data_IF_641534023687
#
_entry.id   IF_641534023687
#
_cell.length_a   1.000
_cell.length_b   1.000
_cell.length_c   1.000
_cell.angle_alpha   90.00
_cell.angle_beta   90.00
_cell.angle_gamma   90.00
#
_symmetry.space_group_name_H-M   'P 1'
#
loop_
_entity.id
_entity.type
_entity.pdbx_description
1 polymer ?
#
# COMPACT_ATOMS: atom_id res chain seq x y z
N UNK A 1 -19.34 19.44 0.79
CA UNK A 1 -18.59 18.23 2.07
C UNK A 1 -17.09 18.16 1.03
N UNK A 2 -15.95 18.47 2.18
CA UNK A 2 -14.63 18.71 1.86
C UNK A 2 -14.39 17.33 0.71
N UNK A 3 -13.67 17.93 0.01
CA UNK A 3 -12.87 16.76 -0.89
C UNK A 3 -12.08 15.17 -0.36
N UNK A 4 -12.01 14.50 -0.77
CA UNK A 4 -11.67 13.55 -0.48
C UNK A 4 -9.98 13.08 -1.47
N UNK A 5 -9.43 12.84 -0.99
CA UNK A 5 -8.12 12.85 -1.84
C UNK A 5 -7.28 10.98 -1.86
N UNK A 6 -7.30 10.79 -2.94
CA UNK A 6 -7.01 9.27 -3.06
C UNK A 6 -6.13 8.97 -3.70
N UNK A 7 -4.71 8.26 -3.02
CA UNK A 7 -3.15 8.04 -3.53
C UNK A 7 -3.54 7.01 -4.51
N UNK A 8 -3.66 6.73 -5.74
CA UNK A 8 -3.29 5.98 -6.80
C UNK A 8 -1.82 5.05 -6.87
N UNK A 9 -1.41 4.36 -5.95
CA UNK A 9 -0.05 3.98 -5.49
C UNK A 9 0.04 2.27 -6.27
N UNK A 10 1.64 2.06 -6.21
CA UNK A 10 1.52 0.64 -6.19
C UNK A 10 1.59 0.42 -4.69
N UNK A 11 2.19 -1.14 -4.27
CA UNK A 11 2.71 -1.55 -3.32
C UNK A 11 4.09 -1.66 -2.80
N UNK A 12 4.48 -1.02 -2.58
CA UNK A 12 6.03 -0.91 -1.91
C UNK A 12 5.68 -0.17 -0.30
N UNK A 13 7.66 0.25 0.03
CA UNK A 13 7.49 0.86 1.27
C UNK A 13 7.41 2.50 0.98
N UNK A 14 7.68 3.02 -0.35
CA UNK A 14 7.96 4.61 -0.53
C UNK A 14 6.56 4.83 -0.95
N UNK A 15 5.51 4.28 -1.21
CA UNK A 15 4.06 4.33 -1.31
C UNK A 15 3.10 4.43 -0.25
N UNK A 16 3.87 3.54 0.95
CA UNK A 16 2.66 3.49 2.21
C UNK A 16 3.65 4.58 2.78
N UNK A 17 4.83 4.68 2.83
CA UNK A 17 5.40 6.28 3.36
C UNK A 17 4.91 7.08 3.26
N UNK A 18 4.94 7.69 1.74
CA UNK A 18 4.31 8.58 1.27
C UNK A 18 2.52 8.98 1.80
N UNK A 19 1.54 7.62 1.72
CA UNK A 19 0.16 7.36 2.50
C UNK A 19 0.50 7.84 3.63
N UNK A 20 1.01 7.33 4.62
CA UNK A 20 1.36 7.62 5.95
C UNK A 20 1.77 9.39 6.28
N UNK A 21 2.25 9.75 5.04
CA UNK A 21 2.34 11.79 5.48
C UNK A 21 1.22 12.46 5.14
N UNK A 22 0.36 11.71 3.82
CA UNK A 22 -0.54 12.28 3.47
C UNK A 22 -1.78 11.92 4.39
N UNK A 23 -1.98 11.05 5.24
CA UNK A 23 -3.04 10.84 6.90
C UNK A 23 -2.49 11.76 7.21
N UNK A 24 -1.41 11.64 8.27
CA UNK A 24 -0.92 12.72 9.04
C UNK A 24 -1.50 14.45 8.99
N UNK A 25 -1.48 14.57 7.77
CA UNK A 25 -1.81 15.84 7.08
C UNK A 25 -3.32 15.73 7.12
N UNK A 26 -3.81 14.82 6.47
CA UNK A 26 -5.29 15.12 5.66
C UNK A 26 -6.41 14.60 6.98
N UNK A 27 -6.02 13.45 7.54
CA UNK A 27 -6.99 12.59 8.26
C UNK A 27 -7.44 11.51 7.65
N UNK A 28 -8.93 11.67 7.86
CA UNK A 28 -10.38 10.81 7.46
C UNK A 28 -9.85 11.06 6.02
N UNK A 29 -9.56 12.54 5.61
CA UNK A 29 -9.77 13.23 3.71
C UNK A 29 -8.85 12.10 3.06
N UNK A 30 -8.27 11.44 3.61
CA UNK A 30 -6.85 10.66 2.65
C UNK A 30 -7.22 9.31 3.07
N UNK A 31 -7.32 8.74 1.77
CA UNK A 31 -7.53 7.17 1.97
C UNK A 31 -7.06 6.61 1.01
N UNK A 32 -6.16 5.35 0.91
CA UNK A 32 -5.53 4.66 0.32
C UNK A 32 -6.16 3.75 -0.57
N UNK A 33 -5.68 3.66 -2.06
CA UNK A 33 -6.52 2.94 -2.92
C UNK A 33 -5.81 1.62 -3.12
N UNK A 34 -6.85 0.81 -2.69
CA UNK A 34 -6.59 -0.58 -2.75
C UNK A 34 -6.85 -0.84 -4.28
N UNK A 35 -6.52 -1.63 -5.46
CA UNK A 35 -6.90 -2.47 -6.76
C UNK A 35 -7.75 -3.77 -6.05
N UNK A 36 -8.95 -3.45 -7.02
CA UNK A 36 -9.33 -5.17 -7.04
C UNK A 36 -9.18 -6.10 -6.90
N UNK A 37 -8.83 -7.31 -6.06
CA UNK A 37 -8.09 -8.28 -6.13
C UNK A 37 -6.35 -8.32 -6.45
N UNK A 38 -5.83 -7.12 -5.50
CA UNK A 38 -4.69 -6.92 -5.01
C UNK A 38 -3.90 -8.20 -4.62
N UNK A 39 -4.34 -9.19 -3.69
CA UNK A 39 -3.83 -10.13 -3.36
C UNK A 39 -3.46 -11.32 -3.82
N UNK A 40 -4.50 -11.28 -5.42
CA UNK A 40 -4.03 -12.53 -6.61
C UNK A 40 -2.89 -11.45 -6.87
N UNK A 41 -3.00 -10.04 -7.52
CA UNK A 41 -1.57 -9.54 -8.09
C UNK A 41 -0.58 -9.61 -7.66
N UNK A 42 -0.33 -9.02 -6.42
CA UNK A 42 0.77 -9.38 -5.05
C UNK A 42 1.49 -10.94 -5.42
N UNK A 43 0.69 -11.66 -5.37
CA UNK A 43 1.27 -13.28 -5.48
C UNK A 43 1.35 -13.34 -6.69
N UNK A 44 1.40 -12.91 -7.78
CA UNK A 44 1.58 -13.19 -9.25
C UNK A 44 2.40 -12.56 -10.02
N UNK A 45 2.34 -11.35 -9.83
CA UNK A 45 3.32 -9.69 -10.15
C UNK A 45 3.78 -9.06 -9.13
N UNK A 46 4.13 -9.84 -7.98
CA UNK A 46 4.97 -8.88 -6.96
C UNK A 46 6.18 -8.91 -7.08
N UNK A 47 7.04 -8.43 -7.13
CA UNK A 47 8.90 -8.51 -6.95
C UNK A 47 9.49 -8.37 -5.84
N UNK A 48 10.13 -9.38 -5.17
CA UNK A 48 11.20 -9.74 -4.35
C UNK A 48 12.03 -8.46 -4.17
N UNK A 49 12.59 -7.75 -5.24
CA UNK A 49 13.99 -6.85 -5.46
C UNK A 49 12.77 -5.38 -5.38
N UNK A 50 11.87 -5.16 -5.73
CA UNK A 50 11.07 -4.16 -5.22
C UNK A 50 11.08 -3.75 -4.00
N UNK A 51 10.70 -4.82 -3.37
CA UNK A 51 10.50 -5.11 -1.69
C UNK A 51 11.98 -4.71 -0.97
N UNK A 52 12.91 -5.62 -1.51
CA UNK A 52 13.86 -5.00 -0.19
C UNK A 52 14.53 -3.93 -1.06
N UNK A 53 14.58 -3.32 -2.25
CA UNK A 53 14.57 -1.99 -2.66
C UNK A 53 14.08 -0.70 -2.03
N UNK A 54 12.82 -1.04 -1.53
CA UNK A 54 11.77 0.12 -0.74
C UNK A 54 11.79 -0.66 0.87
N UNK A 55 12.78 -1.65 1.15
CA UNK A 55 12.30 -2.05 2.66
C UNK A 55 12.52 -0.81 4.10
N UNK A 56 13.40 0.12 3.64
CA UNK A 56 13.69 1.15 4.88
C UNK A 56 12.12 1.90 5.16
N UNK A 57 11.45 2.49 4.05
CA UNK A 57 10.68 3.27 3.46
C UNK A 57 9.39 2.60 4.82
N UNK A 58 9.40 1.05 4.12
CA UNK A 58 7.84 0.16 4.35
C UNK A 58 8.38 -0.23 6.17
N UNK A 59 9.80 -0.84 6.89
CA UNK A 59 9.80 -0.15 8.17
C UNK A 59 9.84 1.07 8.88
N UNK A 60 9.85 1.96 7.98
CA UNK A 60 9.44 3.06 8.34
C UNK A 60 8.31 3.89 8.73
N UNK A 61 7.05 3.32 7.70
CA UNK A 61 5.29 3.59 7.86
C UNK A 61 5.26 2.30 9.32
N UNK A 62 5.42 1.13 9.10
CA UNK A 62 4.98 0.63 10.34
C UNK A 62 5.52 0.90 11.87
N UNK A 63 7.06 1.80 12.11
CA UNK A 63 7.10 2.31 13.63
C UNK A 63 6.19 3.61 13.72
N UNK A 64 5.66 4.28 12.07
CA UNK A 64 5.03 5.39 12.56
C UNK A 64 3.51 5.57 12.35
N UNK A 65 2.96 4.61 11.28
CA UNK A 65 1.48 4.60 10.86
C UNK A 65 0.97 4.54 12.32
N UNK A 66 0.96 4.29 13.65
CA UNK A 66 0.50 4.55 14.73
C UNK A 66 -0.90 3.72 14.88
N UNK A 67 -1.90 4.82 15.77
CA UNK A 67 -2.75 3.98 16.02
C UNK A 67 -4.17 4.20 15.04
N UNK A 68 -4.13 5.29 13.99
CA UNK A 68 -4.75 5.49 12.62
C UNK A 68 -5.28 3.74 11.70
N UNK A 69 -3.93 3.14 11.97
CA UNK A 69 -3.70 1.73 10.71
C UNK A 69 -4.98 0.73 11.39
N UNK A 70 -4.93 0.64 12.94
CA UNK A 70 -6.18 -0.06 13.63
C UNK A 70 -7.46 -0.15 12.81
N UNK A 71 -7.69 1.39 12.44
CA UNK A 71 -9.32 1.31 11.75
C UNK A 71 -9.30 1.29 10.27
N UNK A 72 -7.97 0.56 9.89
CA UNK A 72 -7.47 0.34 7.96
C UNK A 72 -7.18 -1.24 7.90
N UNK A 73 -8.80 -1.52 7.95
CA UNK A 73 -8.15 -3.18 7.79
C UNK A 73 -7.76 -4.13 6.78
N UNK A 74 -8.23 -3.49 5.62
CA UNK A 74 -7.71 -4.16 3.99
C UNK A 74 -6.32 -3.39 3.58
N UNK A 75 -5.87 -2.55 4.40
CA UNK A 75 -4.81 -1.93 4.38
C UNK A 75 -3.72 -2.86 5.21
N UNK A 76 -4.02 -3.07 6.55
CA UNK A 76 -3.44 -3.86 7.24
C UNK A 76 -3.08 -5.36 6.50
N UNK A 77 -4.05 -5.62 5.83
CA UNK A 77 -4.35 -7.13 5.46
C UNK A 77 -3.33 -7.13 4.09
N UNK A 78 -2.81 -6.20 3.55
CA UNK A 78 -2.35 -6.00 2.78
C UNK A 78 -0.77 -5.54 2.86
N UNK A 79 -0.52 -4.43 4.05
CA UNK A 79 0.87 -5.23 4.59
C UNK A 79 1.20 -6.06 5.17
N UNK A 80 0.22 -6.80 5.90
CA UNK A 80 0.42 -8.70 6.45
C UNK A 80 1.08 -9.44 5.26
N UNK A 81 0.30 -9.67 3.97
CA UNK A 81 0.76 -9.96 3.04
C UNK A 81 2.20 -9.98 2.60
N UNK A 82 2.06 -8.90 2.10
CA UNK A 82 3.57 -8.14 1.83
C UNK A 82 4.67 -8.70 2.38
N UNK A 83 4.80 -8.42 4.03
CA UNK A 83 5.52 -8.97 5.05
C UNK A 83 6.01 -10.49 4.72
N UNK A 84 4.85 -11.03 4.67
CA UNK A 84 4.54 -12.63 4.73
C UNK A 84 5.71 -13.27 3.83
N UNK A 85 5.11 -12.28 2.26
CA UNK A 85 5.72 -12.80 1.21
C UNK A 85 7.05 -12.38 0.76
N UNK A 86 7.25 -11.37 0.93
CA UNK A 86 8.63 -10.57 0.91
C UNK A 86 8.17 -9.93 -0.24
N UNK A 87 7.06 -9.33 -0.87
CA UNK A 87 6.91 -8.84 -2.38
C UNK A 87 6.25 -7.90 -1.87
N UNK A 88 6.49 -6.54 -3.46
CA UNK A 88 6.06 -4.95 -3.44
C UNK A 88 5.06 -5.47 -4.98
N UNK A 89 4.43 -4.60 -4.98
CA UNK A 89 4.06 -4.64 -6.28
C UNK A 89 3.68 -3.58 -6.98
N UNK A 90 4.18 -2.91 -8.03
CA UNK A 90 4.20 -2.28 -9.04
C UNK A 90 2.80 -1.30 -9.23
N UNK A 91 2.68 -0.14 -9.64
CA UNK A 91 1.26 0.66 -9.52
C UNK A 91 0.27 -0.23 -10.99
N UNK A 92 1.40 -0.33 -12.02
CA UNK A 92 0.71 -0.15 -13.88
C UNK A 92 0.14 -1.73 -13.76
N UNK A 93 0.18 -3.15 -12.43
CA UNK A 93 -0.33 -4.30 -12.83
C UNK A 93 -1.61 -3.79 -12.29
N UNK A 94 -2.28 -2.71 -12.03
CA UNK A 94 -3.55 -2.79 -12.53
C UNK A 94 -3.91 -3.08 -13.76
N UNK A 95 -3.51 -3.12 -14.64
CA UNK A 95 -3.84 -3.21 -16.57
C UNK A 95 -3.66 -4.02 -16.58
N UNK A 96 -3.01 -5.31 -15.63
CA UNK A 96 -3.15 -6.07 -16.06
C UNK A 96 -4.75 -7.81 -15.28
N UNK A 97 -5.12 -6.60 -14.35
CA UNK A 97 -6.05 -7.23 -13.70
C UNK A 97 -7.81 -7.31 -14.93
N UNK A 98 -7.34 -6.44 -15.78
CA UNK A 98 -8.47 -6.65 -16.93
C UNK A 98 -8.11 -7.98 -17.39
N UNK A 99 -7.71 -8.43 -17.45
CA UNK A 99 -7.04 -9.95 -17.39
C UNK A 99 -7.83 -11.72 -16.78
N UNK A 100 -8.32 -10.98 -15.91
CA UNK A 100 -8.62 -11.85 -14.93
C UNK A 100 -10.54 -12.04 -15.04
#
# INVERSE_FOLDING_TARGET
MPEKYHERAGYDGVELYNYRRLKEQLGERATFWLMQNWRTLLTRYGQNKLWIDTAREFESFERNAGQWLEQENELKALIQAMKEQGLALEQEVVWLNSAL
#
